data_IF_358957105587
#
_entry.id   IF_358957105587
#
_cell.length_a   1.000
_cell.length_b   1.000
_cell.length_c   1.000
_cell.angle_alpha   90.00
_cell.angle_beta   90.00
_cell.angle_gamma   90.00
#
_symmetry.space_group_name_H-M   'P 1'
#
loop_
_entity.id
_entity.type
_entity.pdbx_description
1 polymer ?
#
# COMPACT_ATOMS: atom_id res chain seq x y z
N UNK A 1 -1.68 8.73 48.51
CA UNK A 1 -2.34 8.00 47.74
C UNK A 1 -1.69 6.77 47.08
N UNK A 2 -1.40 5.82 47.54
CA UNK A 2 -0.46 4.91 46.46
C UNK A 2 -0.75 4.05 45.40
N UNK A 3 -0.22 4.37 44.60
CA UNK A 3 -0.48 3.65 43.03
C UNK A 3 -0.33 2.49 43.27
N UNK A 4 -1.19 1.72 42.55
CA UNK A 4 -1.22 0.13 42.79
C UNK A 4 -0.05 -0.47 41.08
N UNK A 5 0.76 -1.02 41.71
CA UNK A 5 1.85 -1.34 40.23
C UNK A 5 1.05 -2.43 38.86
N UNK A 6 1.22 -1.53 38.16
CA UNK A 6 0.37 -1.91 36.74
C UNK A 6 1.09 -3.35 36.71
N UNK A 7 0.43 -4.41 36.44
CA UNK A 7 1.11 -5.89 36.03
C UNK A 7 1.55 -6.02 34.94
N UNK A 8 2.75 -6.52 35.29
CA UNK A 8 3.58 -6.34 33.83
C UNK A 8 2.86 -7.67 32.90
N UNK A 9 2.48 -7.82 31.94
CA UNK A 9 2.18 -9.27 31.01
C UNK A 9 3.37 -9.82 30.78
N UNK A 10 3.22 -11.56 31.20
CA UNK A 10 4.88 -12.08 30.87
C UNK A 10 5.54 -11.97 29.50
N UNK A 11 6.26 -12.08 29.55
CA UNK A 11 7.07 -11.89 27.73
C UNK A 11 6.60 -13.26 27.24
N UNK A 12 6.18 -14.21 27.65
CA UNK A 12 5.26 -15.33 26.79
C UNK A 12 4.12 -15.32 26.40
N UNK A 13 3.24 -14.38 26.80
CA UNK A 13 2.10 -14.39 26.06
C UNK A 13 1.70 -13.21 25.09
N UNK A 14 3.15 -12.57 24.65
CA UNK A 14 3.11 -11.28 23.52
C UNK A 14 3.93 -12.17 22.39
N UNK A 15 4.42 -13.55 22.77
CA UNK A 15 4.92 -14.39 21.47
C UNK A 15 3.59 -15.00 20.81
N UNK A 16 2.20 -15.28 21.33
CA UNK A 16 1.02 -15.27 20.62
C UNK A 16 0.90 -14.42 19.42
N UNK A 17 1.33 -14.59 18.09
CA UNK A 17 0.80 -14.21 16.72
C UNK A 17 -0.39 -13.87 16.64
N UNK A 18 -1.35 -12.35 16.60
CA UNK A 18 -2.34 -12.02 16.10
C UNK A 18 -3.08 -12.68 15.37
N UNK A 19 -4.78 -13.08 15.48
CA UNK A 19 -5.52 -13.92 14.45
C UNK A 19 -5.56 -13.32 13.51
N UNK A 20 -5.42 -12.25 12.80
CA UNK A 20 -5.20 -11.52 11.56
C UNK A 20 -3.96 -11.78 10.87
N UNK A 21 -2.46 -11.54 11.63
CA UNK A 21 -1.62 -11.80 11.20
C UNK A 21 -1.69 -13.35 10.66
N UNK A 22 -2.36 -14.57 11.55
CA UNK A 22 -1.89 -15.71 10.95
C UNK A 22 -3.19 -16.35 9.77
N UNK A 23 -4.41 -15.48 9.59
CA UNK A 23 -5.28 -15.18 8.66
C UNK A 23 -4.52 -14.58 7.47
N UNK A 24 -3.60 -13.97 7.50
CA UNK A 24 -2.69 -13.27 6.22
C UNK A 24 -1.99 -14.13 5.61
N UNK A 25 -1.23 -14.76 6.52
CA UNK A 25 -0.17 -15.80 5.81
C UNK A 25 -0.95 -17.16 5.57
N UNK A 26 -2.15 -17.11 5.56
CA UNK A 26 -2.74 -18.35 5.04
C UNK A 26 -3.37 -18.07 3.80
N UNK A 27 -4.27 -16.90 3.96
CA UNK A 27 -4.30 -16.09 2.56
C UNK A 27 -3.20 -16.26 1.59
N UNK A 28 -2.33 -15.65 1.83
CA UNK A 28 -0.77 -15.59 0.83
C UNK A 28 -0.25 -16.70 0.52
N UNK A 29 -0.28 -17.62 1.33
CA UNK A 29 -0.06 -18.68 0.74
C UNK A 29 -1.08 -19.67 -0.04
N UNK A 30 -2.25 -19.60 0.42
CA UNK A 30 -3.22 -20.18 -0.46
C UNK A 30 -3.46 -19.28 -2.06
N UNK A 31 -3.07 -18.49 -1.81
CA UNK A 31 -3.14 -17.67 -3.44
C UNK A 31 -1.66 -18.00 -4.14
N UNK A 32 -0.88 -17.63 -3.54
CA UNK A 32 0.23 -18.95 -4.61
C UNK A 32 0.34 -19.97 -4.89
N UNK A 33 -0.25 -20.79 -3.80
CA UNK A 33 -0.84 -22.53 -4.16
C UNK A 33 -1.70 -22.18 -5.42
N UNK A 34 -2.71 -20.99 -5.39
CA UNK A 34 -3.61 -21.47 -6.54
C UNK A 34 -2.85 -20.72 -7.69
N UNK A 35 -2.37 -19.70 -7.93
CA UNK A 35 -1.41 -19.65 -8.65
C UNK A 35 -0.66 -20.64 -9.68
N UNK A 36 0.38 -21.36 -8.86
CA UNK A 36 1.17 -22.49 -8.76
C UNK A 36 0.20 -23.72 -9.50
N UNK A 37 -1.08 -23.60 -9.04
CA UNK A 37 -2.07 -24.77 -9.64
C UNK A 37 -3.01 -24.10 -11.22
N UNK A 38 -2.87 -22.64 -11.12
CA UNK A 38 -3.69 -22.02 -11.79
C UNK A 38 -4.11 -23.28 -13.17
N UNK A 39 -3.12 -23.36 -14.19
CA UNK A 39 -3.08 -23.81 -15.33
C UNK A 39 -3.40 -25.68 -15.23
N UNK A 40 -3.20 -25.77 -14.71
CA UNK A 40 -3.97 -26.98 -14.33
C UNK A 40 -5.35 -27.57 -13.95
N UNK A 41 -5.73 -26.51 -13.23
CA UNK A 41 -7.02 -26.18 -12.91
C UNK A 41 -7.99 -25.99 -13.44
N UNK A 42 -7.22 -25.44 -14.64
CA UNK A 42 -8.11 -24.45 -15.97
C UNK A 42 -8.77 -23.15 -15.58
N UNK A 43 -8.03 -22.64 -14.23
CA UNK A 43 -7.73 -21.28 -14.07
C UNK A 43 -7.36 -20.09 -15.18
N UNK A 44 -7.61 -18.83 -15.48
CA UNK A 44 -6.78 -18.28 -15.97
C UNK A 44 -6.23 -16.61 -15.55
N UNK A 45 -5.14 -16.36 -15.15
CA UNK A 45 -3.66 -15.84 -15.07
C UNK A 45 -4.19 -14.62 -15.48
N UNK A 46 -4.13 -13.24 -14.65
CA UNK A 46 -4.18 -11.87 -15.58
C UNK A 46 -3.04 -11.68 -14.52
N UNK A 47 -2.54 -10.53 -15.51
CA UNK A 47 -1.34 -9.83 -14.48
C UNK A 47 -1.56 -8.26 -14.51
N UNK A 48 -1.75 -7.73 -13.32
CA UNK A 48 -2.26 -6.03 -13.40
C UNK A 48 -1.37 -5.67 -12.03
N UNK A 49 -1.45 -3.97 -11.98
CA UNK A 49 -1.01 -3.51 -11.01
C UNK A 49 -1.45 -3.19 -9.88
N UNK A 50 -0.96 -2.94 -8.70
CA UNK A 50 -1.97 -2.51 -7.49
C UNK A 50 -2.93 -0.94 -7.65
N UNK A 51 -1.92 -0.14 -7.81
CA UNK A 51 -3.28 1.53 -8.75
C UNK A 51 -4.16 1.07 -9.50
N UNK A 52 -5.21 1.38 -9.12
CA UNK A 52 -6.77 1.07 -10.09
C UNK A 52 -6.63 0.11 -10.40
N UNK A 53 -6.36 -1.41 -10.00
CA UNK A 53 -6.53 -2.85 -10.39
C UNK A 53 -7.79 -2.88 -10.31
N UNK A 54 -8.65 -3.69 -11.16
CA UNK A 54 -9.77 -4.17 -11.56
C UNK A 54 -10.05 -5.62 -10.60
N UNK A 55 -9.84 -5.43 -9.21
CA UNK A 55 -10.21 -7.08 -8.97
C UNK A 55 -11.43 -7.54 -8.61
N UNK A 56 -12.29 -6.87 -8.16
CA UNK A 56 -13.78 -7.06 -8.25
C UNK A 56 -14.08 -7.50 -9.82
N UNK A 57 -13.95 -7.04 -10.60
CA UNK A 57 -14.20 -7.24 -11.86
C UNK A 57 -13.84 -8.74 -12.33
N UNK A 58 -12.17 -8.67 -12.19
CA UNK A 58 -11.15 -9.48 -12.52
C UNK A 58 -12.69 -11.24 -11.89
N UNK A 59 -12.36 -10.93 -10.24
CA UNK A 59 -12.86 -12.24 -9.40
C UNK A 59 -14.29 -12.40 -10.25
N UNK A 60 -15.54 -11.61 -10.70
CA UNK A 60 -16.38 -11.75 -11.26
C UNK A 60 -16.34 -12.43 -12.71
N UNK A 61 -15.50 -13.06 -13.15
CA UNK A 61 -14.91 -13.61 -14.82
C UNK A 61 -14.38 -14.84 -13.46
N UNK A 62 -13.40 -15.33 -12.43
CA UNK A 62 -13.26 -16.47 -11.64
C UNK A 62 -11.81 -16.42 -12.16
N UNK A 63 -10.83 -15.11 -12.29
CA UNK A 63 -9.38 -15.15 -12.74
C UNK A 63 -8.33 -14.80 -11.38
N UNK A 64 -7.31 -15.43 -11.30
CA UNK A 64 -6.53 -15.28 -10.49
C UNK A 64 -5.65 -14.18 -11.10
N UNK A 65 -5.37 -12.90 -9.98
CA UNK A 65 -4.13 -11.85 -10.10
C UNK A 65 -3.38 -12.09 -9.90
N UNK A 66 -2.35 -11.62 -10.50
CA UNK A 66 -0.80 -11.86 -10.13
C UNK A 66 0.25 -10.44 -10.40
N UNK A 67 0.48 -9.65 -9.11
CA UNK A 67 0.87 -8.59 -9.22
C UNK A 67 2.36 -8.02 -9.12
N UNK A 68 2.90 -7.70 -10.09
CA UNK A 68 4.44 -7.99 -10.20
C UNK A 68 4.96 -7.06 -9.32
N UNK A 69 4.56 -5.82 -8.92
CA UNK A 69 4.92 -4.92 -7.97
C UNK A 69 4.66 -5.44 -5.86
N UNK A 70 3.93 -6.34 -5.99
CA UNK A 70 3.91 -7.49 -4.51
C UNK A 70 4.93 -8.51 -4.63
N UNK A 71 5.29 -9.02 -5.36
CA UNK A 71 6.37 -9.85 -6.22
C UNK A 71 7.46 -9.51 -5.77
N UNK A 72 7.90 -8.13 -6.43
CA UNK A 72 8.80 -7.55 -6.19
C UNK A 72 9.09 -7.21 -4.62
N UNK A 73 8.34 -6.16 -4.30
CA UNK A 73 8.21 -6.30 -2.27
C UNK A 73 7.99 -7.33 -1.81
N UNK A 74 7.83 -8.58 -1.96
CA UNK A 74 8.11 -9.51 -1.26
C UNK A 74 9.41 -9.91 -1.17
N UNK A 75 10.08 -9.87 -2.69
CA UNK A 75 11.21 -10.21 -2.77
C UNK A 75 12.00 -9.51 -2.16
N UNK A 76 11.96 -8.32 -1.85
CA UNK A 76 12.61 -7.11 -0.90
C UNK A 76 12.92 -7.69 0.50
N UNK A 77 11.33 -7.64 0.83
CA UNK A 77 11.80 -8.33 2.40
C UNK A 77 12.47 -9.43 2.94
N UNK A 78 12.44 -10.55 1.43
CA UNK A 78 12.74 -12.23 1.67
C UNK A 78 14.48 -11.56 1.39
N UNK A 79 14.94 -10.38 1.11
CA UNK A 79 16.50 -10.23 0.64
C UNK A 79 16.93 -10.76 -0.55
N UNK A 80 15.75 -11.00 -1.81
CA UNK A 80 15.95 -11.75 -2.86
C UNK A 80 16.08 -10.42 -3.72
N UNK A 81 15.35 -9.10 -3.87
CA UNK A 81 15.97 -8.24 -5.24
C UNK A 81 17.02 -8.07 -5.37
N UNK A 82 18.05 -7.51 -4.26
CA UNK A 82 19.45 -7.63 -4.44
C UNK A 82 19.78 -8.40 -5.90
N UNK A 83 19.71 -9.81 -5.74
CA UNK A 83 20.17 -10.47 -6.66
C UNK A 83 19.42 -10.20 -8.63
N UNK A 84 18.14 -10.02 -8.01
CA UNK A 84 17.24 -10.34 -9.44
C UNK A 84 17.27 -8.57 -9.90
N UNK A 85 17.90 -7.68 -9.52
CA UNK A 85 18.07 -6.22 -9.79
C UNK A 85 19.60 -6.43 -10.99
N UNK A 86 20.33 -7.32 -10.06
CA UNK A 86 21.69 -7.45 -10.47
C UNK A 86 21.41 -8.05 -11.68
N UNK A 87 20.32 -8.71 -12.41
CA UNK A 87 20.09 -9.50 -13.47
C UNK A 87 19.95 -8.87 -14.19
N UNK A 88 18.57 -8.08 -13.99
CA UNK A 88 18.05 -7.20 -14.71
C UNK A 88 19.36 -5.99 -15.33
N UNK A 89 19.99 -4.99 -14.43
CA UNK A 89 21.06 -4.65 -15.16
C UNK A 89 22.09 -5.23 -16.30
N UNK A 90 22.36 -6.37 -15.75
CA UNK A 90 22.95 -7.16 -16.59
C UNK A 90 22.01 -7.23 -18.01
N UNK A 91 20.92 -7.03 -18.21
CA UNK A 91 20.08 -7.09 -19.58
C UNK A 91 19.93 -5.69 -20.05
N UNK A 92 20.68 -4.55 -19.51
CA UNK A 92 20.68 -3.11 -19.63
C UNK A 92 19.76 -2.56 -19.35
N UNK A 93 18.88 -2.72 -18.21
CA UNK A 93 18.48 -1.78 -17.73
C UNK A 93 19.32 -0.84 -16.69
N UNK A 94 19.02 0.39 -16.56
CA UNK A 94 19.77 1.76 -16.22
C UNK A 94 19.80 1.38 -14.57
N UNK A 95 20.53 1.85 -13.64
CA UNK A 95 19.90 1.98 -12.29
C UNK A 95 19.01 3.19 -11.85
N UNK A 96 18.51 3.67 -12.77
CA UNK A 96 17.53 4.44 -12.65
C UNK A 96 16.02 4.64 -12.72
N UNK A 97 15.94 3.21 -13.43
CA UNK A 97 14.83 2.79 -13.99
C UNK A 97 14.22 2.12 -12.29
N UNK A 98 12.67 2.59 -12.11
CA UNK A 98 12.22 1.80 -10.94
C UNK A 98 12.40 0.37 -11.02
N UNK A 99 13.28 0.20 -9.52
CA UNK A 99 13.30 -1.30 -8.63
C UNK A 99 12.32 -2.15 -8.65
N UNK A 100 11.32 -1.67 -8.77
CA UNK A 100 10.07 -2.86 -9.05
C UNK A 100 10.37 -3.46 -10.58
N UNK A 101 10.44 -2.97 -11.31
CA UNK A 101 10.38 -2.99 -12.62
C UNK A 101 11.70 -4.13 -12.86
N UNK A 102 13.01 -3.14 -12.00
CA UNK A 102 13.89 -4.23 -12.59
C UNK A 102 14.35 -5.71 -11.21
N UNK A 103 13.18 -5.24 -10.44
CA UNK A 103 12.97 -7.00 -9.65
C UNK A 103 12.44 -7.90 -10.31
N UNK A 104 11.32 -7.43 -11.22
CA UNK A 104 10.47 -8.33 -11.77
C UNK A 104 10.99 -8.74 -12.81
N UNK A 105 11.20 -7.91 -13.43
CA UNK A 105 12.41 -8.76 -14.93
C UNK A 105 13.43 -9.48 -14.91
N UNK A 106 14.32 -9.25 -13.41
CA UNK A 106 15.44 -9.96 -12.94
C UNK A 106 14.64 -11.33 -12.84
N UNK A 107 13.43 -11.37 -11.67
CA UNK A 107 13.03 -12.68 -11.27
C UNK A 107 12.25 -13.44 -12.64
N UNK A 108 12.18 -13.01 -13.50
CA UNK A 108 11.38 -13.73 -14.77
C UNK A 108 12.77 -14.24 -15.64
N UNK A 109 13.91 -13.20 -15.97
CA UNK A 109 14.93 -14.37 -16.39
C UNK A 109 15.68 -15.33 -15.80
N UNK A 110 15.52 -15.40 -14.47
CA UNK A 110 15.84 -16.33 -13.55
C UNK A 110 15.17 -17.63 -13.76
N UNK A 111 13.49 -17.45 -14.33
CA UNK A 111 12.81 -18.46 -13.92
C UNK A 111 11.54 -18.24 -13.55
N UNK A 112 11.28 -17.20 -13.05
CA UNK A 112 10.20 -16.55 -12.64
C UNK A 112 9.77 -16.63 -11.26
N UNK A 113 10.70 -17.66 -11.06
CA UNK A 113 10.52 -18.03 -9.25
C UNK A 113 9.81 -17.47 -8.42
N UNK A 114 8.49 -16.96 -7.90
CA UNK A 114 8.28 -15.83 -7.25
C UNK A 114 8.87 -16.10 -5.74
N UNK A 115 8.38 -14.62 -4.95
CA UNK A 115 8.97 -15.20 -3.49
C UNK A 115 8.81 -15.77 -2.45
N UNK A 116 7.50 -16.86 -2.85
CA UNK A 116 7.41 -18.36 -2.41
C UNK A 116 8.18 -19.08 -2.42
N UNK A 117 8.98 -19.32 -3.56
CA UNK A 117 9.54 -20.29 -4.64
C UNK A 117 9.06 -21.24 -5.20
N UNK A 118 7.88 -20.84 -5.36
CA UNK A 118 7.13 -20.85 -6.09
C UNK A 118 7.39 -20.63 -8.05
N UNK A 119 7.13 -21.39 -8.79
CA UNK A 119 6.86 -20.88 -10.11
C UNK A 119 5.88 -19.82 -10.16
N UNK A 120 5.50 -18.62 -10.93
CA UNK A 120 4.78 -18.15 -11.45
C UNK A 120 3.67 -18.70 -12.69
N UNK A 121 2.47 -18.67 -13.15
CA UNK A 121 2.07 -19.07 -14.38
C UNK A 121 2.43 -17.54 -15.18
N UNK A 122 2.64 -18.21 -16.44
CA UNK A 122 2.39 -16.96 -17.53
C UNK A 122 0.99 -16.47 -17.41
N UNK A 123 0.65 -15.41 -17.92
CA UNK A 123 -0.37 -14.76 -17.74
C UNK A 123 -1.22 -15.21 -18.88
N UNK A 124 -2.34 -15.17 -19.13
CA UNK A 124 -3.69 -15.68 -20.11
C UNK A 124 -3.80 -14.00 -20.66
N UNK A 125 -3.52 -12.88 -19.85
CA UNK A 125 -4.36 -11.31 -20.02
C UNK A 125 -3.08 -10.45 -19.12
N UNK A 126 -2.56 -9.39 -19.80
CA UNK A 126 -2.09 -7.95 -19.18
C UNK A 126 -3.06 -7.35 -19.40
N UNK A 127 -3.47 -6.92 -17.82
CA UNK A 127 -4.59 -6.13 -17.38
C UNK A 127 -3.69 -4.52 -17.11
N UNK A 128 -3.69 -3.74 -17.83
CA UNK A 128 -3.04 -2.45 -17.37
C UNK A 128 -4.07 -1.24 -17.19
N UNK A 129 -4.35 -1.03 -15.69
CA UNK A 129 -4.86 0.12 -15.12
C UNK A 129 -3.73 1.66 -15.62
N UNK A 130 -3.54 2.41 -16.02
CA UNK A 130 -2.98 3.64 -16.19
C UNK A 130 -3.55 4.59 -15.27
N UNK A 131 -3.09 4.90 -14.34
CA UNK A 131 -3.50 5.71 -12.92
C UNK A 131 -2.11 6.45 -12.77
N UNK A 132 -1.45 7.39 -13.44
CA UNK A 132 -0.30 8.45 -12.84
C UNK A 132 0.83 8.08 -13.01
N UNK A 133 0.98 6.37 -13.14
CA UNK A 133 2.62 6.12 -12.99
C UNK A 133 2.88 5.54 -14.90
N UNK A 134 3.63 6.54 -15.18
CA UNK A 134 4.17 6.22 -17.02
C UNK A 134 5.12 5.28 -16.64
N UNK A 135 5.43 4.85 -16.02
CA UNK A 135 6.59 3.17 -15.59
C UNK A 135 5.44 2.17 -15.88
N UNK A 136 4.51 1.60 -15.56
CA UNK A 136 3.65 0.68 -15.85
C UNK A 136 3.27 0.87 -17.11
N UNK A 137 3.13 1.81 -18.18
CA UNK A 137 3.18 1.28 -19.69
C UNK A 137 3.86 0.72 -20.04
N UNK A 138 5.62 1.05 -19.81
CA UNK A 138 6.59 0.33 -19.78
C UNK A 138 6.95 -0.47 -19.74
N UNK A 139 6.49 -0.84 -18.23
CA UNK A 139 6.86 -1.91 -17.48
C UNK A 139 5.56 -3.27 -18.22
N UNK A 140 4.41 -2.82 -18.61
CA UNK A 140 3.67 -3.69 -19.79
C UNK A 140 4.72 -4.02 -20.75
N UNK A 141 4.90 -3.46 -21.94
CA UNK A 141 5.29 -2.99 -22.82
C UNK A 141 6.62 -4.34 -22.76
N UNK A 142 7.69 -4.35 -21.65
CA UNK A 142 8.75 -5.57 -21.51
C UNK A 142 7.75 -6.96 -21.21
N UNK A 143 6.73 -7.03 -20.22
CA UNK A 143 6.11 -8.25 -20.10
C UNK A 143 5.19 -8.65 -21.49
N UNK A 144 4.99 -7.85 -22.38
CA UNK A 144 4.26 -7.92 -23.76
C UNK A 144 5.29 -8.60 -24.48
N UNK A 145 6.84 -8.53 -24.31
CA UNK A 145 7.61 -9.10 -24.86
C UNK A 145 8.25 -10.34 -24.76
N UNK A 146 7.94 -10.76 -23.43
CA UNK A 146 8.61 -12.08 -22.82
C UNK A 146 6.96 -12.58 -22.64
N UNK A 147 5.78 -12.31 -23.18
CA UNK A 147 4.83 -13.04 -23.25
C UNK A 147 3.23 -13.12 -24.29
N UNK A 148 3.37 -14.22 -25.38
CA UNK A 148 2.50 -13.80 -26.45
C UNK A 148 0.90 -14.45 -25.61
N UNK A 149 0.22 -12.80 -25.08
CA UNK A 149 -0.71 -13.15 -24.71
C UNK A 149 -1.48 -11.41 -24.82
N UNK A 150 -3.00 -11.74 -24.78
CA UNK A 150 -3.77 -10.43 -24.95
C UNK A 150 -3.52 -9.48 -23.78
N UNK A 151 -3.41 -8.25 -24.51
CA UNK A 151 -3.14 -7.30 -23.81
C UNK A 151 -4.63 -6.25 -23.47
N UNK A 152 -5.13 -6.05 -22.63
CA UNK A 152 -6.23 -4.73 -22.23
C UNK A 152 -5.55 -3.63 -21.63
N UNK A 153 -5.82 -2.49 -22.16
CA UNK A 153 -5.11 -0.86 -21.24
C UNK A 153 -5.89 -0.29 -20.98
N UNK A 154 -6.51 0.02 -19.59
CA UNK A 154 -7.72 1.29 -19.09
C UNK A 154 -6.85 2.22 -18.99
N UNK A 155 -6.94 3.18 -19.94
CA UNK A 155 -6.39 4.67 -19.71
C UNK A 155 -7.08 5.31 -18.48
N UNK A 156 -6.73 6.51 -17.69
CA UNK A 156 -7.40 7.08 -16.04
C UNK A 156 -7.28 8.35 -16.75
N UNK A 157 -7.75 9.62 -16.70
CA UNK A 157 -7.58 10.74 -16.73
C UNK A 157 -6.17 11.20 -15.12
N UNK A 158 -5.89 12.02 -15.82
CA UNK A 158 -4.98 12.90 -14.44
C UNK A 158 -6.04 13.41 -13.80
N UNK A 159 -5.82 13.30 -12.52
CA UNK A 159 -6.90 14.19 -11.46
C UNK A 159 -6.12 15.49 -11.09
N UNK A 160 -6.05 16.43 -11.96
CA UNK A 160 -5.09 18.03 -11.61
C UNK A 160 -5.81 18.67 -10.66
N UNK A 161 -7.37 18.52 -10.51
CA UNK A 161 -7.93 19.27 -9.27
C UNK A 161 -8.53 18.79 -8.53
N UNK A 162 -8.70 17.16 -8.49
CA UNK A 162 -8.72 16.42 -7.11
C UNK A 162 -10.22 16.07 -7.37
N UNK A 163 -11.17 16.79 -8.37
CA UNK A 163 -12.83 16.52 -8.88
C UNK A 163 -12.97 15.09 -9.75
N UNK A 164 -13.58 14.35 -9.76
CA UNK A 164 -14.64 13.28 -10.14
C UNK A 164 -15.23 14.46 -11.13
N UNK A 165 -14.85 14.54 -12.58
CA UNK A 165 -15.82 14.72 -13.92
C UNK A 165 -16.31 13.91 -14.23
N UNK A 166 -17.83 14.14 -14.79
CA UNK A 166 -18.69 13.16 -15.54
C UNK A 166 -18.28 12.60 -16.64
N UNK A 167 -17.38 13.54 -17.30
CA UNK A 167 -16.86 13.00 -18.88
C UNK A 167 -15.65 12.38 -18.39
N UNK A 168 -14.79 12.12 -17.41
CA UNK A 168 -13.55 11.65 -16.74
C UNK A 168 -14.44 9.99 -16.57
N UNK A 169 -15.30 10.01 -15.69
CA UNK A 169 -16.65 8.50 -15.38
C UNK A 169 -16.90 8.24 -17.18
N UNK A 170 -17.45 8.47 -17.85
CA UNK A 170 -18.18 8.36 -19.24
C UNK A 170 -16.87 7.99 -20.14
N UNK A 171 -15.50 8.48 -20.28
CA UNK A 171 -14.21 7.71 -20.78
C UNK A 171 -13.86 6.24 -20.07
N UNK A 172 -13.99 5.92 -18.82
CA UNK A 172 -13.27 4.86 -18.25
C UNK A 172 -14.15 4.12 -18.72
N UNK A 173 -15.74 4.15 -18.60
CA UNK A 173 -16.84 3.57 -18.98
C UNK A 173 -17.04 3.27 -19.98
N UNK A 174 -16.75 3.77 -21.11
CA UNK A 174 -16.59 3.37 -22.60
C UNK A 174 -15.64 2.48 -22.42
N UNK A 175 -14.68 2.14 -21.83
CA UNK A 175 -13.13 1.45 -22.08
C UNK A 175 -13.67 -0.42 -21.42
N UNK A 176 -14.19 0.35 -20.14
CA UNK A 176 -14.85 -0.53 -19.57
C UNK A 176 -15.41 -1.86 -20.29
N UNK A 177 -16.63 -1.14 -20.92
CA UNK A 177 -17.49 -1.73 -21.71
C UNK A 177 -16.95 -2.18 -23.37
N UNK A 178 -15.83 -1.35 -23.60
CA UNK A 178 -15.46 -1.70 -25.29
C UNK A 178 -13.99 -2.23 -25.39
N UNK A 179 -13.41 -2.23 -24.32
CA UNK A 179 -11.89 -3.12 -24.45
C UNK A 179 -11.65 -4.12 -23.12
N UNK A 180 -12.10 -3.61 -21.77
CA UNK A 180 -11.77 -4.61 -20.78
C UNK A 180 -12.42 -5.55 -20.68
N UNK A 181 -13.95 -5.30 -20.90
CA UNK A 181 -14.48 -7.08 -20.36
C UNK A 181 -14.56 -7.23 -21.63
N UNK A 182 -14.59 -7.09 -23.16
CA UNK A 182 -14.48 -7.75 -23.75
C UNK A 182 -13.49 -8.61 -24.31
N UNK A 183 -12.16 -8.27 -23.38
CA UNK A 183 -10.80 -9.13 -23.47
C UNK A 183 -10.93 -10.36 -22.50
N UNK A 184 -11.94 -10.07 -21.33
CA UNK A 184 -11.96 -10.60 -20.11
C UNK A 184 -12.84 -11.72 -20.57
N UNK A 185 -13.92 -12.06 -21.56
CA UNK A 185 -15.07 -12.71 -22.04
C UNK A 185 -14.33 -13.25 -22.88
N UNK A 186 -13.24 -12.49 -23.89
CA UNK A 186 -12.44 -13.74 -24.88
C UNK A 186 -11.68 -14.85 -24.07
N UNK A 187 -10.66 -14.56 -22.90
CA UNK A 187 -10.03 -14.73 -22.33
C UNK A 187 -10.30 -16.23 -21.81
N UNK A 188 -11.51 -15.99 -20.75
CA UNK A 188 -12.42 -17.11 -19.91
C UNK A 188 -13.13 -17.66 -20.49
N UNK A 189 -13.65 -17.06 -21.84
CA UNK A 189 -15.01 -18.00 -22.25
C UNK A 189 -16.25 -17.25 -21.34
N UNK A 190 -15.81 -16.80 -20.57
CA UNK A 190 -17.23 -16.64 -19.59
C UNK A 190 -17.72 -14.68 -20.28
N UNK A 191 -18.97 -15.00 -20.10
CA UNK A 191 -19.79 -13.58 -20.21
C UNK A 191 -19.97 -12.69 -19.17
N UNK A 192 -19.84 -11.62 -19.06
CA UNK A 192 -19.95 -9.99 -18.23
C UNK A 192 -21.72 -10.70 -17.73
N UNK A 193 -20.97 -10.86 -16.27
CA UNK A 193 -22.69 -10.60 -15.68
C UNK A 193 -22.17 -9.93 -14.10
N UNK A 194 -23.32 -8.59 -14.19
CA UNK A 194 -23.42 -7.12 -13.64
C UNK A 194 -23.48 -8.03 -12.16
N UNK A 195 -24.60 -9.12 -11.57
CA UNK A 195 -24.71 -9.15 -10.33
C UNK A 195 -24.11 -10.61 -9.98
N UNK A 196 -22.95 -10.90 -10.71
CA UNK A 196 -21.89 -11.77 -10.08
C UNK A 196 -20.92 -10.66 -9.49
N UNK A 197 -20.44 -9.40 -10.39
CA UNK A 197 -19.63 -8.50 -10.22
C UNK A 197 -20.12 -7.20 -8.56
N UNK A 198 -21.33 -7.60 -9.14
CA UNK A 198 -22.43 -6.57 -7.33
C UNK A 198 -22.11 -7.84 -6.49
N UNK A 199 -21.96 -8.81 -6.31
CA UNK A 199 -21.61 -9.50 -5.56
C UNK A 199 -20.01 -9.51 -4.37
N UNK A 200 -19.59 -8.53 -5.59
CA UNK A 200 -17.72 -8.77 -5.45
C UNK A 200 -17.73 -7.41 -4.73
N UNK A 201 -18.64 -6.76 -4.76
CA UNK A 201 -18.67 -5.36 -4.62
C UNK A 201 -19.16 -5.08 -3.32
N UNK A 202 -20.17 -5.84 -3.19
CA UNK A 202 -21.00 -6.05 -1.42
C UNK A 202 -19.52 -6.35 -0.33
N UNK A 203 -18.70 -7.54 -1.13
CA UNK A 203 -17.74 -8.05 -0.05
C UNK A 203 -16.51 -6.62 0.13
N UNK A 204 -16.58 -6.50 -0.64
CA UNK A 204 -15.22 -5.30 -0.59
C UNK A 204 -15.69 -3.88 0.40
N UNK A 205 -17.08 -3.84 -0.49
CA UNK A 205 -17.50 -2.38 0.58
C UNK A 205 -17.74 -2.71 1.84
N UNK A 206 -18.07 -4.47 2.54
CA UNK A 206 -17.76 -4.22 3.83
C UNK A 206 -16.42 -4.27 4.64
N UNK A 207 -15.34 -5.15 3.85
CA UNK A 207 -13.86 -4.83 4.16
C UNK A 207 -13.27 -3.48 4.42
N UNK A 208 -13.99 -3.02 3.23
CA UNK A 208 -13.62 -1.57 3.37
C UNK A 208 -13.80 -0.61 4.37
N UNK A 209 -15.47 -1.12 5.46
CA UNK A 209 -15.26 -0.17 6.17
C UNK A 209 -14.71 -0.64 7.27
N UNK A 210 -14.52 -1.94 7.41
CA UNK A 210 -13.55 -2.14 9.00
C UNK A 210 -11.98 -1.83 8.61
N UNK A 211 -11.83 -1.89 7.40
CA UNK A 211 -10.27 -1.68 6.98
C UNK A 211 -10.03 0.43 6.86
N UNK A 212 -11.23 0.75 6.80
CA UNK A 212 -10.57 2.35 7.22
C UNK A 212 -11.37 2.98 8.78
N UNK A 213 -11.73 1.77 9.61
CA UNK A 213 -11.97 2.40 11.18
C UNK A 213 -10.91 1.62 11.60
N UNK A 214 -9.76 0.66 10.96
CA UNK A 214 -8.45 0.27 11.37
C UNK A 214 -7.79 2.01 11.16
N UNK A 215 -7.78 2.56 10.05
CA UNK A 215 -6.68 3.20 10.09
C UNK A 215 -7.00 4.29 10.71
N UNK A 216 -8.64 4.97 10.67
CA UNK A 216 -8.94 5.80 11.81
C UNK A 216 -9.04 5.77 13.30
N UNK A 217 -8.51 4.59 14.05
CA UNK A 217 -8.37 4.19 15.46
C UNK A 217 -6.86 4.62 15.66
N UNK A 218 -6.02 5.32 14.78
CA UNK A 218 -5.05 5.89 15.04
C UNK A 218 -4.91 7.22 15.19
N UNK A 219 -6.32 7.51 15.02
CA UNK A 219 -6.98 9.11 15.98
C UNK A 219 -6.81 8.80 17.37
N UNK A 220 -6.89 8.03 18.11
CA UNK A 220 -6.73 7.42 19.37
C UNK A 220 -4.96 8.05 19.98
N UNK A 221 -5.42 8.10 21.29
CA UNK A 221 -3.74 8.44 21.67
C UNK A 221 -3.91 7.46 23.34
N UNK A 222 -3.24 6.81 23.22
CA UNK A 222 -2.02 6.05 22.33
C UNK A 222 -2.36 5.67 21.67
N UNK A 223 -2.05 5.88 20.19
CA UNK A 223 -2.36 5.06 18.74
C UNK A 223 -2.41 3.74 18.58
N UNK A 224 -3.16 2.77 18.58
CA UNK A 224 -3.50 1.10 18.65
C UNK A 224 -2.45 0.81 17.53
N UNK A 225 -2.37 1.41 16.62
CA UNK A 225 -1.77 1.11 15.33
C UNK A 225 -0.39 1.79 14.55
N UNK A 226 0.59 1.73 14.55
CA UNK A 226 1.19 2.05 13.28
C UNK A 226 0.94 2.01 12.11
N UNK A 227 0.38 3.48 11.19
CA UNK A 227 -0.33 3.49 10.14
C UNK A 227 0.44 3.48 9.30
N UNK A 228 1.72 3.48 9.25
CA UNK A 228 3.05 3.15 8.15
C UNK A 228 3.70 1.74 8.00
N UNK A 229 3.86 1.62 9.04
CA UNK A 229 5.12 -0.01 9.28
C UNK A 229 4.26 -0.80 9.61
N UNK A 230 2.92 -0.97 10.71
CA UNK A 230 1.94 -1.78 10.96
C UNK A 230 0.99 -1.67 9.74
N UNK A 231 0.26 -0.48 9.27
CA UNK A 231 -0.26 -0.59 8.11
C UNK A 231 0.30 -1.42 7.07
N UNK A 232 1.32 -1.38 6.72
CA UNK A 232 2.03 -2.40 5.51
C UNK A 232 1.16 -3.56 5.63
N UNK A 233 1.09 -4.15 6.51
CA UNK A 233 0.64 -5.21 6.83
C UNK A 233 -1.00 -5.63 6.98
N UNK A 234 -1.58 -4.55 6.93
CA UNK A 234 -3.49 -4.26 7.34
C UNK A 234 -3.30 -3.70 5.80
N UNK A 235 -2.78 -3.15 5.50
CA UNK A 235 -3.68 -2.95 3.59
C UNK A 235 -3.18 -4.29 2.90
N UNK A 236 -2.15 -5.42 3.44
CA UNK A 236 -2.07 -6.05 2.15
C UNK A 236 -3.13 -6.75 2.01
N UNK A 237 -3.68 -7.46 2.22
CA UNK A 237 -4.89 -8.09 1.63
C UNK A 237 -5.66 -7.03 0.45
N UNK A 238 -5.63 -5.70 1.05
CA UNK A 238 -7.18 -4.77 0.17
C UNK A 238 -6.27 -4.66 -0.80
N UNK A 239 -4.94 -4.41 -1.36
CA UNK A 239 -4.08 -3.98 -2.38
C UNK A 239 -3.74 -5.57 -3.40
N UNK A 240 -4.15 -6.53 -3.20
CA UNK A 240 -3.63 -7.60 -3.32
C UNK A 240 -5.18 -8.28 -4.33
N UNK A 241 -4.76 -9.96 -3.98
CA UNK A 241 -5.79 -10.51 -4.63
C UNK A 241 -7.36 -10.60 -3.92
N UNK A 242 -7.11 -10.28 -2.72
CA UNK A 242 -8.22 -10.09 -1.64
C UNK A 242 -9.60 -9.33 -1.57
N UNK A 243 -9.55 -8.34 -2.08
CA UNK A 243 -10.69 -7.51 -2.44
C UNK A 243 -11.90 -8.21 -3.10
N UNK A 244 -12.67 -8.28 -2.56
CA UNK A 244 -14.06 -8.88 -3.32
C UNK A 244 -14.30 -10.59 -2.76
N UNK A 245 -13.78 -10.90 -1.83
CA UNK A 245 -13.87 -12.48 -1.02
C UNK A 245 -14.02 -12.45 0.10
N UNK A 246 -14.90 -13.79 0.58
CA UNK A 246 -14.87 -13.66 1.95
C UNK A 246 -13.81 -13.31 2.62
N UNK A 247 -12.58 -14.05 2.44
CA UNK A 247 -11.68 -14.47 3.10
C UNK A 247 -11.54 -12.94 3.29
N UNK A 248 -11.05 -11.78 2.35
CA UNK A 248 -10.73 -10.63 2.77
C UNK A 248 -11.80 -9.80 3.85
N UNK A 249 -13.31 -10.18 3.88
CA UNK A 249 -14.18 -9.62 4.65
C UNK A 249 -14.03 -9.74 6.31
N UNK A 250 -13.55 -11.50 6.09
CA UNK A 250 -13.05 -12.11 7.38
C UNK A 250 -11.93 -11.63 8.02
N UNK A 251 -10.92 -11.22 7.16
CA UNK A 251 -9.48 -10.98 7.63
C UNK A 251 -9.55 -9.39 8.59
N UNK A 252 -10.74 -8.10 7.47
CA UNK A 252 -10.59 -7.03 7.80
C UNK A 252 -11.32 -7.00 9.31
N UNK A 253 -12.50 -7.77 9.71
CA UNK A 253 -13.32 -7.89 10.55
C UNK A 253 -12.43 -8.38 11.81
N UNK A 254 -11.95 -9.66 11.57
CA UNK A 254 -10.54 -9.96 12.76
C UNK A 254 -9.54 -8.71 13.19
N UNK A 255 -9.01 -8.31 12.22
CA UNK A 255 -8.08 -7.40 12.67
C UNK A 255 -8.89 -5.84 12.88
N UNK A 256 -10.08 -5.64 12.77
CA UNK A 256 -10.89 -4.80 13.76
C UNK A 256 -11.14 -4.85 15.10
N UNK A 257 -11.35 -6.31 15.25
CA UNK A 257 -11.83 -6.82 16.76
C UNK A 257 -10.56 -6.90 17.44
N UNK A 258 -9.05 -7.03 17.32
CA UNK A 258 -8.10 -7.12 17.52
C UNK A 258 -7.43 -5.41 17.72
N UNK A 259 -7.97 -4.80 16.77
CA UNK A 259 -7.40 -3.21 17.34
C UNK A 259 -8.66 -2.55 18.50
N UNK A 260 -9.85 -2.98 18.32
CA UNK A 260 -10.80 -2.48 19.36
C UNK A 260 -10.39 -2.65 21.09
N UNK A 261 -9.59 -3.86 20.95
CA UNK A 261 -9.92 -4.69 22.15
C UNK A 261 -8.22 -3.84 22.41
N UNK A 262 -7.36 -3.08 21.44
CA UNK A 262 -6.30 -2.44 21.99
C UNK A 262 -6.41 -0.82 22.83
N UNK A 263 -7.65 -0.23 21.92
CA UNK A 263 -8.07 1.01 22.38
C UNK A 263 -8.94 0.94 23.29
N UNK A 264 -9.38 -0.38 23.84
CA UNK A 264 -10.14 -0.24 25.53
C UNK A 264 -9.01 -0.81 26.08
N UNK A 265 -7.74 -1.23 26.22
CA UNK A 265 -7.21 -1.49 26.86
C UNK A 265 -6.27 -0.03 26.98
N UNK A 266 -6.37 0.98 26.25
CA UNK A 266 -5.04 1.93 26.01
C UNK A 266 -3.67 1.39 25.33
N UNK A 267 -3.57 0.77 24.58
CA UNK A 267 -2.29 -0.12 24.16
C UNK A 267 -2.01 0.56 23.07
N UNK A 268 -0.17 1.13 22.74
CA UNK A 268 0.29 1.29 21.82
C UNK A 268 0.00 0.27 20.15
N UNK A 269 0.76 0.73 19.52
CA UNK A 269 1.37 -0.26 18.29
C UNK A 269 1.75 -1.60 18.67
N UNK A 270 1.35 -2.68 18.31
CA UNK A 270 2.45 -3.88 18.39
C UNK A 270 3.84 -3.67 17.29
N UNK A 271 4.70 -3.70 18.04
CA UNK A 271 6.50 -3.14 17.13
C UNK A 271 7.08 -4.71 17.50
N UNK A 272 8.06 -5.10 16.21
CA UNK A 272 8.36 -6.19 16.62
C UNK A 272 9.22 -6.91 17.35
N UNK A 273 9.52 -5.86 18.53
CA UNK A 273 10.12 -5.59 20.02
C UNK A 273 8.71 -6.06 20.95
N UNK A 274 7.67 -5.81 20.56
CA UNK A 274 6.61 -5.85 21.90
C UNK A 274 5.93 -4.57 21.46
N UNK A 275 4.74 -4.57 22.21
CA UNK A 275 3.64 -3.40 22.57
C UNK A 275 4.61 -2.27 23.08
N UNK A 276 4.61 -1.04 22.19
CA UNK A 276 4.90 0.26 22.26
C UNK A 276 4.89 0.58 23.45
N UNK A 277 5.55 0.93 24.75
CA UNK A 277 4.93 0.94 25.82
C UNK A 277 4.51 2.75 26.05
N UNK A 278 5.28 3.73 25.33
CA UNK A 278 4.88 5.39 25.47
C UNK A 278 5.27 5.81 23.81
N UNK A 279 4.22 6.15 23.39
CA UNK A 279 3.80 6.98 22.03
C UNK A 279 4.23 8.36 23.09
N UNK A 280 5.74 8.82 22.15
CA UNK A 280 6.18 10.29 22.24
C UNK A 280 6.01 10.91 21.36
N UNK A 281 5.81 11.05 20.10
CA UNK A 281 5.73 11.88 18.66
C UNK A 281 4.93 11.27 17.99
N UNK A 282 3.80 11.70 17.22
CA UNK A 282 2.77 11.28 16.79
C UNK A 282 3.21 11.72 15.42
N UNK A 283 3.47 11.37 14.22
CA UNK A 283 4.35 11.71 12.38
C UNK A 283 3.35 11.19 11.62
N UNK A 284 3.23 11.71 10.42
CA UNK A 284 2.62 11.68 9.46
C UNK A 284 3.93 11.21 8.40
N UNK A 285 3.72 10.02 7.66
CA UNK A 285 4.10 9.92 6.78
C UNK A 285 4.10 9.76 4.80
N UNK A 286 4.80 10.47 4.18
CA UNK A 286 4.49 10.74 2.95
C UNK A 286 5.63 9.91 2.28
N UNK A 287 5.03 8.96 1.35
CA UNK A 287 6.05 8.07 0.35
C UNK A 287 6.22 6.79 0.93
N UNK A 288 6.37 5.36 -0.03
CA UNK A 288 6.50 4.19 0.45
C UNK A 288 7.58 3.59 1.14
N UNK A 289 7.62 2.65 1.77
CA UNK A 289 8.64 2.55 2.41
C UNK A 289 10.30 1.79 1.70
N UNK A 290 11.10 1.86 2.39
CA UNK A 290 11.95 0.68 2.19
C UNK A 290 11.74 -0.71 2.36
N UNK A 291 11.40 -1.78 1.53
CA UNK A 291 10.74 -2.79 1.87
C UNK A 291 12.20 -3.62 2.26
N UNK A 292 13.27 -3.52 1.87
CA UNK A 292 14.78 -4.39 1.81
C UNK A 292 15.05 -4.36 3.49
N UNK A 293 15.27 -3.06 4.36
CA UNK A 293 15.52 -3.00 5.08
C UNK A 293 14.58 -2.65 6.51
N UNK A 294 13.01 -2.69 5.80
CA UNK A 294 11.66 -2.79 5.99
C UNK A 294 11.54 -2.55 7.89
N UNK A 295 12.18 -3.55 8.72
CA UNK A 295 12.27 -3.74 10.52
C UNK A 295 12.89 -2.99 10.88
N UNK A 296 14.60 -3.06 9.96
CA UNK A 296 15.00 -1.93 11.16
C UNK A 296 15.14 -0.06 10.59
N UNK A 297 13.94 0.10 9.17
CA UNK A 297 13.62 1.07 9.27
C UNK A 297 12.76 1.63 10.35
N UNK A 298 11.93 0.70 10.47
CA UNK A 298 10.39 0.79 11.54
C UNK A 298 11.14 0.80 13.14
N UNK A 299 12.32 0.07 13.12
CA UNK A 299 13.14 -0.01 14.67
C UNK A 299 13.09 1.44 14.82
N UNK A 300 13.89 2.29 13.69
CA UNK A 300 14.60 3.72 14.35
C UNK A 300 13.54 4.95 14.66
N UNK A 301 11.94 3.94 14.78
CA UNK A 301 11.31 5.32 14.72
C UNK A 301 10.74 4.67 16.44
N UNK A 302 10.18 3.42 16.53
CA UNK A 302 9.84 3.11 17.75
C UNK A 302 10.69 3.12 18.66
N UNK A 303 11.97 3.19 18.80
CA UNK A 303 12.99 3.32 19.95
C UNK A 303 12.74 4.10 20.48
N UNK A 304 12.59 5.51 19.33
CA UNK A 304 12.28 6.87 19.95
C UNK A 304 10.80 7.06 20.50
N UNK A 305 9.64 6.25 20.26
CA UNK A 305 8.56 6.17 20.94
C UNK A 305 7.80 7.17 19.81
N UNK A 306 8.60 6.97 18.49
CA UNK A 306 7.63 7.61 17.40
C UNK A 306 6.73 6.94 17.01
N UNK A 307 5.54 7.12 16.52
CA UNK A 307 4.22 6.69 16.07
C UNK A 307 3.85 7.39 14.62
N UNK A 308 3.70 6.39 13.45
CA UNK A 308 3.43 6.94 12.51
C UNK A 308 2.00 6.86 12.50
N UNK A 309 0.91 7.51 12.38
CA UNK A 309 -0.01 7.89 12.96
C UNK A 309 -1.50 7.83 11.47
N UNK A 310 -0.45 8.64 10.48
CA UNK A 310 -1.19 8.45 9.69
C UNK A 310 -0.35 8.37 8.15
N UNK A 311 -0.38 7.62 6.78
CA UNK A 311 0.57 7.51 5.61
C UNK A 311 -0.50 7.75 4.19
N UNK A 312 0.29 8.65 3.10
CA UNK A 312 0.04 8.50 2.04
C UNK A 312 0.08 7.24 1.42
N UNK A 313 1.48 6.40 1.71
CA UNK A 313 1.13 4.83 1.60
C UNK A 313 0.12 4.00 1.20
N UNK A 314 -0.72 3.74 2.80
CA UNK A 314 -1.47 2.59 3.43
C UNK A 314 -3.09 3.61 2.61
N UNK A 315 -2.80 4.56 1.76
CA UNK A 315 -4.45 4.97 0.50
C UNK A 315 -3.76 5.51 -1.03
N UNK A 316 -2.85 4.53 -1.58
CA UNK A 316 -2.26 4.54 -2.94
C UNK A 316 -3.15 3.81 -3.49
N UNK A 317 -3.94 2.98 -2.91
CA UNK A 317 -5.12 2.11 -3.95
C UNK A 317 -6.28 3.15 -3.55
N UNK A 318 -7.00 3.70 -3.43
CA UNK A 318 -8.17 4.58 -3.40
C UNK A 318 -8.61 5.58 -2.19
N UNK A 319 -9.34 6.17 -2.12
CA UNK A 319 -10.07 7.45 -1.96
C UNK A 319 -11.17 7.18 -0.72
N UNK A 320 -10.39 5.82 0.24
CA UNK A 320 -10.78 5.41 1.16
C UNK A 320 -11.17 6.35 2.22
N UNK A 321 -10.04 6.73 2.71
CA UNK A 321 -10.00 8.43 3.41
C UNK A 321 -10.92 9.69 3.08
N UNK A 322 -11.41 9.46 1.80
CA UNK A 322 -12.39 11.04 1.73
C UNK A 322 -13.87 10.15 1.44
N UNK A 323 -14.27 9.21 2.34
CA UNK A 323 -15.56 8.37 2.24
C UNK A 323 -16.12 7.75 1.05
N UNK A 324 -14.92 7.20 -0.40
CA UNK A 324 -15.05 5.92 -0.86
C UNK A 324 -15.45 4.76 -0.27
N UNK A 325 -16.45 3.73 -1.31
CA UNK A 325 -16.35 2.77 -0.62
C UNK A 325 -16.83 2.27 -2.08
N UNK A 326 -16.65 1.19 -2.43
CA UNK A 326 -16.94 0.01 -3.64
C UNK A 326 -18.87 0.24 -3.85
N UNK A 327 -20.14 0.17 -4.69
CA UNK A 327 -20.73 0.33 -4.55
C UNK A 327 -21.54 -0.24 -5.49
N UNK A 328 -22.30 -1.08 -5.05
CA UNK A 328 -22.58 -2.42 -5.39
C UNK A 328 -23.54 -2.07 -6.65
N UNK A 329 -24.38 -1.39 -6.44
CA UNK A 329 -25.65 -0.67 -6.92
C UNK A 329 -25.18 0.24 -8.06
N UNK A 330 -23.92 0.64 -8.23
CA UNK A 330 -23.62 1.08 -9.56
C UNK A 330 -22.06 0.52 -9.74
N UNK A 331 -22.02 -0.79 -9.83
CA UNK A 331 -20.67 -1.59 -10.15
C UNK A 331 -19.51 -0.93 -10.53
N UNK A 332 -19.80 -0.51 -12.37
CA UNK A 332 -18.55 -0.07 -13.22
C UNK A 332 -18.66 1.68 -12.95
N UNK A 333 -19.18 2.14 -12.44
CA UNK A 333 -19.15 3.19 -12.26
C UNK A 333 -18.25 3.79 -11.01
N UNK A 334 -18.50 2.77 -9.41
CA UNK A 334 -17.88 2.45 -8.44
C UNK A 334 -16.20 2.41 -8.84
N UNK A 335 -16.05 1.12 -9.94
CA UNK A 335 -14.75 0.99 -10.19
C UNK A 335 -13.78 1.96 -11.33
N UNK A 336 -14.76 2.55 -12.08
CA UNK A 336 -14.11 4.01 -12.47
C UNK A 336 -14.08 4.96 -11.36
N UNK A 337 -14.92 4.91 -10.78
CA UNK A 337 -14.23 5.85 -8.81
C UNK A 337 -13.04 5.97 -8.44
N UNK A 338 -12.93 4.62 -8.60
CA UNK A 338 -11.76 4.37 -7.40
C UNK A 338 -10.77 4.36 -8.48
N UNK A 339 -10.50 4.22 -9.39
CA UNK A 339 -9.14 4.12 -10.62
C UNK A 339 -8.95 5.66 -10.77
N UNK A 340 -9.33 7.08 -10.76
CA UNK A 340 -9.56 7.64 -10.73
C UNK A 340 -9.17 8.49 -9.23
N UNK A 341 -9.35 8.23 -8.03
CA UNK A 341 -8.83 8.40 -6.97
C UNK A 341 -7.49 7.20 -6.27
N UNK A 342 -7.00 6.80 -7.29
CA UNK A 342 -5.36 6.94 -6.73
C UNK A 342 -4.88 7.45 -6.67
N UNK A 343 -3.74 7.71 -5.47
CA UNK A 343 -2.73 8.58 -4.86
C UNK A 343 -2.07 9.41 -5.88
N UNK A 344 -1.72 8.18 -6.85
CA UNK A 344 -0.73 8.41 -7.60
C UNK A 344 -0.98 9.46 -9.29
N UNK A 345 -2.45 9.60 -9.28
CA UNK A 345 -3.62 9.47 -10.10
C UNK A 345 -3.61 11.28 -9.83
N UNK A 346 -3.51 11.51 -8.00
CA UNK A 346 -4.09 13.11 -7.92
C UNK A 346 -2.68 13.87 -8.45
N UNK A 347 -3.19 14.71 -8.52
CA UNK A 347 -2.50 16.40 -8.36
C UNK A 347 -1.79 16.89 -7.20
N UNK A 348 -0.59 17.97 -7.31
CA UNK A 348 -0.02 17.85 -6.10
C UNK A 348 -0.53 18.61 -5.13
N UNK A 349 -1.51 20.19 -5.61
CA UNK A 349 -2.38 20.44 -4.50
C UNK A 349 -3.63 19.83 -3.59
N UNK A 350 -3.96 18.28 -4.80
CA UNK A 350 -4.87 17.55 -3.89
C UNK A 350 -4.09 16.64 -2.68
N UNK A 351 -2.84 15.97 -3.20
CA UNK A 351 -1.93 15.38 -2.33
C UNK A 351 -1.55 16.46 -0.92
N UNK A 352 -1.50 17.37 -1.10
CA UNK A 352 -1.06 18.28 -0.07
C UNK A 352 -2.18 18.71 0.88
N UNK A 353 -3.57 19.09 0.16
CA UNK A 353 -5.04 18.74 1.11
C UNK A 353 -4.97 17.84 1.89
N UNK A 354 -4.74 16.58 1.16
CA UNK A 354 -4.54 15.06 1.94
C UNK A 354 -3.86 15.19 3.21
N UNK A 355 -2.51 15.75 3.07
CA UNK A 355 -1.25 15.70 4.06
C UNK A 355 -1.34 16.52 5.08
N UNK A 356 -1.85 17.83 4.52
CA UNK A 356 -3.03 18.85 5.56
C UNK A 356 -3.97 18.36 6.53
N UNK A 357 -4.59 17.82 6.05
CA UNK A 357 -5.94 16.88 6.66
C UNK A 357 -5.20 15.99 8.09
N UNK A 358 -4.64 15.16 7.17
CA UNK A 358 -3.87 13.88 8.22
C UNK A 358 -2.91 14.77 8.98
N UNK A 359 -2.55 15.77 9.34
CA UNK A 359 -1.32 16.63 10.34
C UNK A 359 -2.82 16.88 11.33
N UNK A 360 -3.38 17.46 10.92
CA UNK A 360 -4.31 18.19 11.91
C UNK A 360 -5.09 17.17 12.54
N UNK A 361 -5.96 16.25 11.79
CA UNK A 361 -6.91 15.11 12.16
C UNK A 361 -6.75 14.03 13.13
N UNK A 362 -5.48 13.59 12.72
CA UNK A 362 -4.48 12.80 13.71
C UNK A 362 -3.47 13.53 14.62
N UNK A 363 -3.67 14.74 15.03
CA UNK A 363 -3.00 15.66 15.71
C UNK A 363 -1.30 15.33 16.04
N UNK A 364 -0.85 15.89 14.50
CA UNK A 364 0.73 15.10 14.31
C UNK A 364 1.58 16.14 15.16
N UNK A 365 2.63 15.78 15.26
CA UNK A 365 3.68 16.53 16.29
C UNK A 365 4.48 17.08 15.18
N UNK A 366 4.45 16.24 13.91
CA UNK A 366 5.68 16.23 12.60
C UNK A 366 4.65 15.47 11.54
N UNK A 367 5.82 15.53 10.68
CA UNK A 367 5.61 15.12 9.34
C UNK A 367 6.65 14.43 8.33
N UNK A 368 7.07 13.62 8.00
CA UNK A 368 8.05 13.09 7.35
C UNK A 368 8.43 12.87 5.76
N UNK A 369 9.17 12.95 4.93
CA UNK A 369 8.72 12.82 3.58
C UNK A 369 10.04 11.25 3.50
N UNK A 370 9.21 10.21 2.99
CA UNK A 370 10.33 8.96 2.75
C UNK A 370 10.18 9.07 0.80
N UNK A 371 11.62 9.71 0.45
CA UNK A 371 11.96 10.18 -0.95
C UNK A 371 12.87 9.10 -0.87
N UNK A 372 11.69 7.93 -1.96
CA UNK A 372 12.25 7.09 -3.17
C UNK A 372 12.92 7.12 -4.07
N UNK A 373 13.60 7.04 -4.29
CA UNK A 373 14.99 7.41 -5.57
C UNK A 373 13.96 7.17 -6.58
N UNK A 374 13.65 5.74 -7.02
CA UNK A 374 13.45 5.36 -8.16
C UNK A 374 11.69 5.17 -8.65
N UNK A 375 11.19 5.91 -7.49
CA UNK A 375 9.60 6.01 -7.65
C UNK A 375 9.64 7.69 -8.06
N UNK A 376 9.81 7.88 -9.15
CA UNK A 376 8.88 8.96 -9.96
C UNK A 376 7.83 9.93 -9.61
N UNK A 377 6.91 8.93 -9.06
CA UNK A 377 5.52 9.27 -8.86
C UNK A 377 4.97 9.42 -7.59
N UNK A 378 5.88 9.20 -6.92
CA UNK A 378 6.14 9.70 -5.88
C UNK A 378 6.93 10.78 -4.97
N UNK A 379 8.06 10.96 -5.73
CA UNK A 379 9.70 11.50 -5.28
C UNK A 379 9.40 12.97 -6.12
N UNK A 380 8.90 12.82 -7.37
CA UNK A 380 8.63 14.54 -8.02
C UNK A 380 7.71 15.53 -7.31
N UNK A 381 8.48 16.74 -7.05
CA UNK A 381 7.43 17.51 -6.08
C UNK A 381 7.51 17.41 -4.32
N UNK A 382 8.25 15.79 -3.78
CA UNK A 382 8.01 16.20 -2.19
C UNK A 382 8.98 16.91 -1.53
N UNK A 383 10.06 17.98 -2.29
CA UNK A 383 10.99 19.41 -1.69
C UNK A 383 9.75 20.07 -1.33
N UNK A 384 9.32 20.44 -2.92
CA UNK A 384 8.11 21.55 -2.58
C UNK A 384 7.04 20.92 -1.71
N UNK A 385 6.88 19.97 -1.41
CA UNK A 385 5.35 19.01 -0.60
C UNK A 385 5.95 19.53 0.52
N UNK A 386 7.48 19.25 1.04
CA UNK A 386 7.56 19.46 2.15
C UNK A 386 7.45 20.91 2.74
N UNK A 387 8.07 21.94 1.78
CA UNK A 387 8.35 23.32 2.16
C UNK A 387 6.83 23.58 2.18
N UNK A 388 5.59 23.78 1.49
CA UNK A 388 4.38 24.17 1.15
C UNK A 388 3.23 23.54 2.70
N UNK A 389 3.58 22.00 3.09
CA UNK A 389 3.16 21.98 4.76
C UNK A 389 3.67 22.31 6.01
N UNK A 390 4.84 22.73 5.83
CA UNK A 390 5.47 23.32 6.74
C UNK A 390 4.79 24.74 6.95
N UNK A 391 4.68 25.57 5.64
CA UNK A 391 4.53 26.92 5.59
C UNK A 391 3.11 26.86 5.67
N UNK A 392 1.68 25.98 5.69
CA UNK A 392 0.78 26.29 5.70
C UNK A 392 -0.02 25.79 7.18
N UNK A 393 1.12 24.12 7.98
CA UNK A 393 0.72 23.84 9.21
C UNK A 393 1.27 24.67 9.90
N UNK A 394 2.57 25.19 9.90
CA UNK A 394 3.61 25.38 11.10
C UNK A 394 3.83 24.38 11.75
N UNK A 395 4.09 22.79 10.99
CA UNK A 395 4.44 21.64 11.98
C UNK A 395 5.09 21.36 11.17
N UNK A 396 6.38 20.92 11.84
CA UNK A 396 8.08 20.99 11.35
C UNK A 396 7.96 19.39 10.06
N UNK A 397 8.71 19.68 9.38
CA UNK A 397 8.64 18.53 8.03
C UNK A 397 9.99 17.66 8.32
N UNK A 398 10.24 16.68 8.64
CA UNK A 398 11.67 16.07 7.98
C UNK A 398 11.75 15.53 6.66
N UNK A 399 13.12 15.11 6.22
CA UNK A 399 13.17 14.57 4.81
C UNK A 399 14.40 13.54 4.93
N UNK A 400 14.06 12.58 4.61
CA UNK A 400 14.62 11.15 3.55
C UNK A 400 14.61 10.75 2.61
N UNK A 401 16.26 9.81 2.56
CA UNK A 401 16.21 9.13 1.10
C UNK A 401 16.19 7.73 1.31
N UNK A 402 15.82 6.91 0.21
CA UNK A 402 15.71 5.41 -0.02
C UNK A 402 15.72 5.37 -0.94
N UNK A 403 15.17 3.50 -1.42
CA UNK A 403 14.67 3.23 -2.22
C UNK A 403 13.57 1.97 -2.13
N UNK A 404 12.46 1.55 -3.12
CA UNK A 404 11.58 0.83 -3.00
C UNK A 404 12.59 -0.91 -2.64
N UNK A 405 13.13 -1.49 -3.37
CA UNK A 405 13.58 -2.86 -3.31
C UNK A 405 15.22 -2.97 -3.12
N UNK A 406 16.06 -1.69 -3.64
CA UNK A 406 17.09 -1.75 -4.03
C UNK A 406 17.68 -1.28 -2.50
N UNK A 407 18.37 -2.93 -2.41
CA UNK A 407 19.56 -2.84 -0.92
C UNK A 407 21.16 -1.68 -0.78
N UNK A 408 21.25 -0.98 -2.11
CA UNK A 408 21.89 -0.53 -2.30
C UNK A 408 22.02 1.02 -1.84
N UNK A 409 20.78 1.55 -1.63
CA UNK A 409 20.27 2.86 -1.62
C UNK A 409 19.64 3.30 -0.34
N UNK A 410 20.04 2.09 0.81
CA UNK A 410 19.28 2.49 1.86
C UNK A 410 20.33 2.16 2.98
N UNK A 411 20.96 3.51 3.47
CA UNK A 411 22.15 4.10 4.34
C UNK A 411 21.63 3.83 5.50
N UNK A 412 21.76 2.87 6.36
CA UNK A 412 21.05 3.03 7.63
C UNK A 412 21.47 4.02 8.51
N UNK A 413 22.77 4.02 9.16
CA UNK A 413 23.50 5.14 9.60
C UNK A 413 22.93 6.42 9.16
N UNK A 414 23.12 6.94 8.27
CA UNK A 414 22.37 8.33 7.60
C UNK A 414 20.87 8.41 7.81
N UNK A 415 20.18 7.78 7.71
CA UNK A 415 18.68 7.69 8.03
C UNK A 415 18.29 7.95 9.32
N UNK A 416 19.10 7.18 10.51
CA UNK A 416 18.99 7.08 11.73
C UNK A 416 19.44 8.61 12.12
N UNK A 417 20.63 8.95 11.69
CA UNK A 417 20.83 10.11 12.28
C UNK A 417 19.94 11.48 11.64
N UNK A 418 19.61 11.29 10.84
CA UNK A 418 18.21 12.28 10.49
C UNK A 418 17.33 12.05 10.60
N UNK A 419 16.84 11.12 11.95
CA UNK A 419 15.35 10.49 12.59
C UNK A 419 15.88 11.37 13.34
N UNK A 420 16.90 10.79 14.08
CA UNK A 420 17.10 11.13 15.54
C UNK A 420 17.25 12.90 15.71
N UNK A 421 17.98 13.52 14.80
CA UNK A 421 18.02 14.51 14.80
C UNK A 421 16.69 15.28 14.81
N UNK A 422 15.43 14.91 13.77
CA UNK A 422 14.19 15.19 13.45
C UNK A 422 13.67 15.38 14.88
N UNK A 423 13.62 14.41 15.20
CA UNK A 423 12.93 13.92 16.64
C UNK A 423 13.77 14.94 17.63
N UNK A 424 14.88 15.47 17.90
CA UNK A 424 15.32 16.12 19.28
C UNK A 424 15.29 17.49 18.72
N UNK A 425 14.79 17.73 17.48
CA UNK A 425 14.15 19.44 16.60
C UNK A 425 12.78 18.99 17.21
N UNK A 426 11.77 18.38 17.09
CA UNK A 426 10.59 18.40 17.63
C UNK A 426 10.59 18.67 19.19
N UNK A 427 11.15 17.85 20.11
CA UNK A 427 11.49 18.06 21.22
C UNK A 427 11.94 19.59 21.80
N UNK A 428 12.83 20.04 21.37
CA UNK A 428 12.88 21.42 21.50
C UNK A 428 12.00 22.44 20.87
N UNK A 429 11.23 22.29 19.74
CA UNK A 429 10.12 22.91 20.11
C UNK A 429 9.21 23.08 20.89
N UNK A 430 8.97 21.54 21.61
CA UNK A 430 7.51 21.74 22.43
C UNK A 430 7.88 22.16 23.97
N UNK A 431 9.35 21.79 23.94
CA UNK A 431 9.89 22.93 25.42
C UNK A 431 9.51 24.16 25.11
N UNK A 432 9.83 24.88 23.86
CA UNK A 432 9.96 26.01 23.71
C UNK A 432 8.55 27.05 23.84
N UNK A 433 7.36 25.77 23.78
CA UNK A 433 6.03 26.15 23.48
C UNK A 433 5.74 25.95 24.64
N UNK A 434 6.20 25.08 25.97
CA UNK A 434 5.45 25.12 27.24
C UNK A 434 6.48 25.93 27.90
N UNK A 435 7.24 26.37 27.76
CA UNK A 435 7.73 27.79 28.42
C UNK A 435 7.37 28.96 28.29
N UNK A 436 6.53 29.15 27.22
CA UNK A 436 6.30 30.23 26.83
C UNK A 436 4.63 30.68 27.39
N UNK A 437 3.95 29.54 28.18
CA UNK A 437 2.55 30.45 28.94
C UNK A 437 3.11 31.30 30.06
N UNK A 438 2.09 32.16 29.82
CA UNK A 438 2.18 33.73 30.73
C UNK A 438 1.65 33.34 31.94
#
# INVERSE_FOLDING_TARGET
MSSAPQKKLPAQDVAQKERSMLLQKQMIASHYDALAAAHDSGRKVVYTFVPGNLTELMRSFDVLPVLPEINALQSGMRKLSGEYISEAEKYGHSEDVCTYVKCDIGMLKKGNIGPTGKKLPPPDLLLLSYTGCFTFMKWFELLRQEYDCPVAMLHVPYQSDGKIHSHHLDYILQQLRTEVIPKLEQVTGLRYDEDRLREKMKLSARAEDDFVWVLESAKNIPSPIDAYFGGVYYIGPMFTAFRGTPEGVEYYRTLREEIEERVAQHLGPITPDGPLEKERFRLVMEGPPNWTSFREFWKMFYEEGAVIVASSYTKVGGLYDRGFRHDPERPLESLAEYCLGCYTNLGLPTRLGLLERYIRDYHADGFMINSVKSCNSFSVGQLLMLRQLEERTGVPGGFIESDLVDPRYFSAANIKNRIESYLQMLDQKRGARAGVQP
#
